data_IF_395137027670
#
_entry.id   IF_395137027670
#
_cell.length_a   1.000
_cell.length_b   1.000
_cell.length_c   1.000
_cell.angle_alpha   90.00
_cell.angle_beta   90.00
_cell.angle_gamma   90.00
#
_symmetry.space_group_name_H-M   'P 1'
#
loop_
_entity.id
_entity.type
_entity.pdbx_description
1 polymer ?
#
# COMPACT_ATOMS: atom_id res chain seq x y z
N UNK A 1 -6.03 2.03 -17.82
CA UNK A 1 -6.92 2.29 -16.27
C UNK A 1 -7.00 1.01 -15.39
N UNK A 2 -6.20 0.56 -14.36
CA UNK A 2 -6.42 -0.26 -13.84
C UNK A 2 -7.27 -0.73 -12.62
N UNK A 3 -8.49 -1.07 -12.27
CA UNK A 3 -9.05 -0.96 -11.01
C UNK A 3 -8.95 -2.21 -10.42
N UNK A 4 -8.34 -1.57 -9.31
CA UNK A 4 -8.32 -2.48 -8.13
C UNK A 4 -9.97 -2.53 -7.02
N UNK A 5 -10.14 -3.90 -6.79
CA UNK A 5 -11.34 -4.18 -5.99
C UNK A 5 -10.64 -5.04 -4.50
N UNK A 6 -10.30 -4.32 -3.29
CA UNK A 6 -10.19 -4.53 -2.30
C UNK A 6 -10.81 -5.77 -1.55
N UNK A 7 -11.30 -7.02 -1.72
CA UNK A 7 -11.90 -7.86 -1.18
C UNK A 7 -11.03 -9.29 -0.25
N UNK A 8 -11.48 -8.45 0.86
CA UNK A 8 -10.81 -9.29 2.15
C UNK A 8 -10.95 -10.68 2.32
N UNK A 9 -10.28 -11.68 2.04
CA UNK A 9 -10.38 -13.14 2.00
C UNK A 9 -11.06 -13.77 3.41
N UNK A 10 -12.07 -14.00 3.37
CA UNK A 10 -12.68 -15.19 4.50
C UNK A 10 -12.13 -15.96 5.02
N UNK A 11 -11.32 -16.75 3.94
CA UNK A 11 -10.74 -18.05 4.02
C UNK A 11 -9.89 -18.45 4.85
N UNK A 12 -9.65 -17.58 5.52
CA UNK A 12 -8.39 -17.80 6.82
C UNK A 12 -9.74 -17.95 8.09
N UNK A 13 -10.68 -17.36 8.04
CA UNK A 13 -11.59 -16.64 9.22
C UNK A 13 -12.22 -18.50 9.43
N UNK A 14 -12.96 -18.65 7.69
CA UNK A 14 -13.73 -20.06 8.15
C UNK A 14 -12.32 -21.15 8.43
N UNK A 15 -11.19 -21.02 8.35
CA UNK A 15 -10.37 -22.39 8.16
C UNK A 15 -10.44 -22.45 9.72
N UNK A 16 -9.90 -21.02 10.80
CA UNK A 16 -10.05 -20.62 12.12
C UNK A 16 -11.11 -21.65 12.81
N UNK A 17 -12.68 -21.47 12.08
CA UNK A 17 -13.91 -21.77 12.36
C UNK A 17 -13.60 -23.29 12.68
N UNK A 18 -13.53 -23.30 11.53
CA UNK A 18 -13.80 -25.10 11.20
C UNK A 18 -12.65 -25.97 12.15
N UNK A 19 -11.35 -25.49 11.85
CA UNK A 19 -10.38 -26.30 12.95
C UNK A 19 -10.71 -25.99 14.54
N UNK A 20 -11.28 -25.07 14.97
CA UNK A 20 -11.99 -24.69 16.40
C UNK A 20 -12.66 -25.94 16.31
N UNK A 21 -14.04 -25.56 15.05
CA UNK A 21 -15.38 -27.17 15.59
C UNK A 21 -14.32 -28.33 15.72
N UNK A 22 -13.30 -29.17 14.82
CA UNK A 22 -13.04 -29.97 14.67
C UNK A 22 -11.85 -30.48 16.33
N UNK A 23 -11.23 -29.42 16.97
CA UNK A 23 -10.93 -29.41 17.60
C UNK A 23 -11.71 -29.28 18.81
N UNK A 24 -12.21 -28.51 19.31
CA UNK A 24 -13.05 -27.73 20.58
C UNK A 24 -13.59 -28.81 20.47
N UNK A 25 -15.24 -29.41 19.91
CA UNK A 25 -16.07 -30.48 19.87
C UNK A 25 -15.60 -31.60 20.51
N UNK A 26 -14.62 -32.07 19.47
CA UNK A 26 -14.36 -33.73 20.62
C UNK A 26 -14.03 -33.21 21.96
N UNK A 27 -13.05 -32.04 22.56
CA UNK A 27 -12.52 -31.62 23.70
C UNK A 27 -13.53 -30.99 24.57
N UNK A 28 -15.14 -30.68 23.98
CA UNK A 28 -15.58 -30.33 25.12
C UNK A 28 -16.33 -31.86 25.07
N UNK A 29 -16.83 -32.94 24.36
CA UNK A 29 -17.29 -34.24 24.75
C UNK A 29 -16.72 -35.19 25.55
N UNK A 30 -15.29 -34.69 25.22
CA UNK A 30 -14.48 -35.26 26.50
C UNK A 30 -14.56 -35.15 28.04
N UNK A 31 -14.56 -33.73 28.07
CA UNK A 31 -14.68 -33.14 29.38
C UNK A 31 -16.06 -33.26 29.99
N UNK A 32 -17.18 -33.13 29.19
CA UNK A 32 -18.34 -33.83 29.86
C UNK A 32 -18.32 -34.99 30.01
N UNK A 33 -18.01 -35.76 29.48
CA UNK A 33 -17.52 -37.41 29.68
C UNK A 33 -16.88 -38.05 30.76
N UNK A 34 -15.84 -37.41 31.08
CA UNK A 34 -15.26 -37.67 32.37
C UNK A 34 -15.77 -36.68 33.50
N UNK A 35 -15.75 -37.59 34.99
CA UNK A 35 -15.90 -37.12 36.64
C UNK A 35 -14.74 -35.74 36.84
N UNK A 36 -15.16 -34.52 35.86
CA UNK A 36 -14.34 -33.45 36.03
C UNK A 36 -14.84 -32.32 36.59
N UNK A 37 -14.25 -31.64 37.91
CA UNK A 37 -15.11 -30.60 38.94
C UNK A 37 -16.07 -29.54 37.96
N UNK A 38 -16.95 -29.63 38.13
CA UNK A 38 -18.41 -28.84 37.77
C UNK A 38 -17.59 -27.55 37.12
N UNK A 39 -16.62 -26.57 38.15
CA UNK A 39 -15.86 -24.82 37.30
C UNK A 39 -14.71 -25.59 36.51
N UNK A 40 -14.54 -26.34 36.12
CA UNK A 40 -13.75 -26.88 34.74
C UNK A 40 -14.42 -27.13 33.65
N UNK A 41 -15.38 -27.80 34.02
CA UNK A 41 -16.55 -27.80 32.51
C UNK A 41 -17.56 -26.92 32.08
N UNK A 42 -17.49 -25.64 33.52
CA UNK A 42 -18.05 -24.28 33.03
C UNK A 42 -17.24 -23.66 32.32
N UNK A 43 -15.93 -23.63 32.82
CA UNK A 43 -15.18 -23.04 32.29
C UNK A 43 -14.28 -23.11 30.53
N UNK A 44 -14.55 -24.79 30.55
CA UNK A 44 -13.99 -24.80 29.27
C UNK A 44 -15.51 -24.65 28.52
N UNK A 45 -16.64 -24.31 28.90
CA UNK A 45 -17.52 -24.24 27.49
C UNK A 45 -17.83 -22.90 27.65
N UNK A 46 -17.60 -21.90 28.58
CA UNK A 46 -17.49 -20.32 28.47
C UNK A 46 -16.18 -20.24 27.29
N UNK A 47 -14.90 -20.88 27.65
CA UNK A 47 -14.14 -20.01 26.30
C UNK A 47 -14.59 -20.66 25.28
N UNK A 48 -14.91 -21.98 24.93
CA UNK A 48 -15.20 -22.01 23.37
C UNK A 48 -16.39 -21.23 23.11
N UNK A 49 -17.70 -21.12 23.82
CA UNK A 49 -18.37 -20.24 23.19
C UNK A 49 -18.19 -18.68 23.02
N UNK A 50 -17.18 -17.88 23.91
CA UNK A 50 -16.56 -16.90 23.73
C UNK A 50 -15.67 -16.67 22.46
N UNK A 51 -14.40 -17.89 22.25
CA UNK A 51 -13.88 -17.80 20.70
C UNK A 51 -14.79 -18.28 19.64
N UNK A 52 -16.14 -18.99 19.72
CA UNK A 52 -16.89 -19.13 19.08
C UNK A 52 -18.02 -17.54 18.34
N UNK A 53 -17.94 -17.34 19.70
CA UNK A 53 -18.99 -15.60 19.26
C UNK A 53 -17.85 -14.67 18.56
N UNK A 54 -16.75 -14.35 19.36
CA UNK A 54 -15.73 -13.78 18.21
C UNK A 54 -15.23 -14.28 17.14
N UNK A 55 -14.98 -15.40 16.88
CA UNK A 55 -14.81 -15.63 15.28
C UNK A 55 -16.01 -15.46 14.25
N UNK A 56 -17.44 -16.05 14.87
CA UNK A 56 -18.57 -15.56 13.97
C UNK A 56 -19.01 -14.27 14.04
N UNK A 57 -18.81 -13.32 14.96
CA UNK A 57 -18.50 -11.58 14.61
C UNK A 57 -17.31 -11.36 13.22
N UNK A 58 -16.14 -11.87 13.82
CA UNK A 58 -15.17 -11.25 13.26
C UNK A 58 -15.79 -11.47 11.37
N UNK A 59 -16.08 -12.64 11.19
CA UNK A 59 -16.98 -13.72 9.61
C UNK A 59 -17.89 -12.81 9.12
N UNK A 60 -19.25 -12.45 10.43
CA UNK A 60 -20.02 -11.72 9.85
C UNK A 60 -19.51 -10.33 9.51
N UNK A 61 -18.80 -9.08 10.63
CA UNK A 61 -18.52 -8.06 10.00
C UNK A 61 -17.79 -7.95 8.68
N UNK A 62 -16.57 -8.92 8.91
CA UNK A 62 -15.88 -8.98 7.07
C UNK A 62 -17.04 -9.23 5.79
N UNK A 63 -18.13 -10.39 5.97
CA UNK A 63 -18.63 -10.76 5.02
C UNK A 63 -19.52 -9.30 4.62
N UNK A 64 -20.32 -8.50 5.51
CA UNK A 64 -21.30 -7.24 5.13
C UNK A 64 -20.10 -6.66 4.75
N UNK A 65 -18.77 -6.05 5.30
CA UNK A 65 -18.48 -5.15 4.32
C UNK A 65 -17.97 -5.74 2.91
N UNK A 66 -17.85 -6.65 2.49
CA UNK A 66 -17.83 -7.54 1.05
C UNK A 66 -18.88 -6.80 0.69
N UNK A 67 -20.24 -7.75 1.04
CA UNK A 67 -21.33 -7.53 0.42
C UNK A 67 -21.62 -6.01 0.19
N UNK A 68 -21.08 -5.07 1.08
CA UNK A 68 -21.13 -3.19 0.91
C UNK A 68 -20.59 -3.25 -1.29
N UNK A 69 -19.36 -3.46 -0.81
CA UNK A 69 -18.34 -3.67 -1.96
C UNK A 69 -19.11 -4.39 -2.98
N UNK A 70 -19.61 -5.30 -3.32
CA UNK A 70 -20.07 -5.64 -4.30
C UNK A 70 -21.40 -4.88 -4.81
N UNK A 71 -22.36 -4.63 -3.42
CA UNK A 71 -23.47 -3.51 -4.06
C UNK A 71 -22.78 -2.66 -4.79
N UNK A 72 -21.61 -1.87 -3.97
CA UNK A 72 -21.33 -0.62 -5.19
C UNK A 72 -20.68 -1.00 -6.52
N UNK A 73 -20.05 -1.94 -6.65
CA UNK A 73 -19.81 -2.29 -8.06
C UNK A 73 -20.76 -3.04 -9.01
N UNK A 74 -22.06 -3.23 -7.95
CA UNK A 74 -23.13 -3.29 -9.35
C UNK A 74 -23.62 -1.58 -9.52
N UNK A 75 -23.24 -0.94 -9.04
CA UNK A 75 -23.63 0.45 -8.73
C UNK A 75 -23.20 1.65 -9.52
N UNK A 76 -21.48 1.37 -10.02
CA UNK A 76 -20.65 2.02 -10.47
C UNK A 76 -20.77 2.00 -12.23
N UNK A 77 -20.59 2.48 -12.54
CA UNK A 77 -20.02 2.63 -14.39
C UNK A 77 -18.70 3.46 -14.52
N UNK A 78 -17.77 3.02 -14.71
CA UNK A 78 -16.52 3.53 -15.01
C UNK A 78 -16.03 4.22 -16.70
N UNK A 79 -16.41 5.47 -16.91
CA UNK A 79 -16.32 5.76 -18.35
C UNK A 79 -15.35 6.91 -18.28
N UNK A 80 -14.20 6.86 -19.23
CA UNK A 80 -12.89 7.27 -19.11
C UNK A 80 -12.27 7.83 -17.57
N UNK A 81 -11.70 8.71 -17.53
CA UNK A 81 -11.53 9.12 -16.48
C UNK A 81 -12.50 9.82 -15.14
N UNK A 82 -14.02 9.36 -15.29
CA UNK A 82 -15.05 9.47 -14.69
C UNK A 82 -15.61 7.87 -14.10
N UNK A 83 -16.25 8.24 -12.64
CA UNK A 83 -17.14 7.05 -11.95
C UNK A 83 -18.43 7.61 -11.99
N UNK A 84 -18.91 7.45 -12.87
CA UNK A 84 -20.80 7.61 -12.94
C UNK A 84 -21.53 6.58 -11.80
N UNK A 85 -21.86 7.44 -10.82
CA UNK A 85 -22.97 6.43 -9.91
C UNK A 85 -24.54 6.38 -10.62
N UNK A 86 -25.35 4.99 -11.00
CA UNK A 86 -26.73 5.07 -11.25
C UNK A 86 -27.49 5.29 -10.66
N UNK A 87 -27.28 5.90 -9.65
CA UNK A 87 -27.62 6.81 -8.21
C UNK A 87 -27.03 7.88 -7.77
N UNK A 88 -27.41 8.65 -7.03
CA UNK A 88 -26.62 9.74 -6.34
C UNK A 88 -26.12 9.09 -5.25
N UNK A 89 -25.11 9.41 -4.38
CA UNK A 89 -24.55 9.16 -3.22
C UNK A 89 -24.23 9.91 -2.52
N UNK A 90 -24.59 10.43 -0.95
CA UNK A 90 -23.91 11.07 -0.15
C UNK A 90 -22.59 10.58 0.21
N UNK A 91 -21.47 11.56 -0.10
CA UNK A 91 -20.32 10.98 -0.06
C UNK A 91 -19.17 12.41 0.83
N UNK A 92 -18.40 12.04 1.75
CA UNK A 92 -17.16 12.84 2.40
C UNK A 92 -16.23 12.39 0.68
N UNK A 93 -15.51 13.97 0.34
CA UNK A 93 -14.53 14.16 -0.59
C UNK A 93 -13.31 14.74 -0.15
N UNK A 94 -12.16 13.29 0.57
CA UNK A 94 -11.03 13.80 0.77
C UNK A 94 -9.98 13.09 0.53
N UNK A 95 -8.97 12.69 1.79
CA UNK A 95 -8.03 12.05 1.50
C UNK A 95 -7.82 10.36 2.36
N UNK A 96 -7.61 9.32 2.10
CA UNK A 96 -7.32 8.35 2.89
C UNK A 96 -6.36 7.68 2.72
N UNK A 97 -5.69 7.98 4.26
CA UNK A 97 -4.65 7.56 4.65
C UNK A 97 -4.14 6.38 5.13
N UNK A 98 -3.57 5.42 5.02
CA UNK A 98 -3.21 4.24 5.33
C UNK A 98 -1.57 3.88 5.82
N UNK A 99 -1.21 3.28 7.21
CA UNK A 99 -0.13 3.35 7.42
C UNK A 99 0.05 1.93 7.38
N UNK A 100 0.85 0.64 7.14
CA UNK A 100 1.53 -0.58 7.41
C UNK A 100 2.22 -0.72 8.55
N UNK A 101 2.91 -1.52 9.44
CA UNK A 101 4.01 -1.61 9.98
C UNK A 101 3.79 -2.92 10.53
N UNK A 102 4.90 -3.65 10.54
CA UNK A 102 5.32 -4.94 11.46
C UNK A 102 5.56 -4.54 12.66
N UNK A 103 5.11 -5.24 14.08
CA UNK A 103 5.64 -5.07 15.68
C UNK A 103 6.19 -6.47 15.57
N UNK A 104 7.32 -6.53 16.02
CA UNK A 104 7.94 -7.73 16.72
C UNK A 104 7.95 -7.99 18.53
N UNK A 105 6.78 -8.64 18.98
CA UNK A 105 6.99 -9.32 20.31
C UNK A 105 7.94 -10.40 20.61
N UNK A 106 8.80 -10.43 20.58
CA UNK A 106 9.48 -11.52 20.88
C UNK A 106 9.48 -12.85 19.54
N UNK A 107 8.85 -13.46 20.02
CA UNK A 107 8.88 -14.92 18.40
C UNK A 107 7.46 -14.58 17.68
N UNK A 108 6.77 -13.35 18.11
CA UNK A 108 5.89 -13.69 16.73
C UNK A 108 5.63 -12.19 16.44
N UNK A 109 5.43 -12.10 14.78
CA UNK A 109 5.47 -10.81 14.47
C UNK A 109 3.77 -10.32 13.98
N UNK A 110 3.45 -9.31 14.33
CA UNK A 110 2.22 -8.91 14.03
C UNK A 110 2.08 -7.63 12.76
N UNK A 111 1.15 -7.54 11.90
CA UNK A 111 1.00 -6.73 11.22
C UNK A 111 -0.29 -5.33 11.70
N UNK A 112 0.30 -4.80 12.07
CA UNK A 112 -0.90 -3.33 12.54
C UNK A 112 -0.97 -2.48 11.08
N UNK A 113 -1.89 -1.69 11.33
CA UNK A 113 -2.82 -0.95 9.80
C UNK A 113 -2.82 0.20 10.62
N UNK A 114 -2.16 1.56 10.72
CA UNK A 114 -3.51 2.23 11.17
C UNK A 114 -4.29 3.07 9.51
N UNK A 115 -5.36 3.67 9.88
CA UNK A 115 -6.20 4.54 8.38
C UNK A 115 -7.03 5.60 8.89
N UNK A 116 -6.87 6.51 8.39
CA UNK A 116 -7.63 7.62 8.33
C UNK A 116 -8.20 8.26 7.67
N UNK A 117 -9.31 9.06 7.25
CA UNK A 117 -10.00 9.51 6.26
C UNK A 117 -10.22 11.01 6.88
N UNK A 118 -9.45 11.80 6.02
CA UNK A 118 -9.27 13.64 6.63
C UNK A 118 -10.57 13.81 4.87
N UNK A 119 -11.77 14.41 5.87
CA UNK A 119 -12.47 14.75 5.10
C UNK A 119 -11.89 16.41 4.70
N UNK A 120 -12.33 16.97 3.53
CA UNK A 120 -12.24 18.04 2.82
C UNK A 120 -13.62 18.77 2.90
N UNK A 121 -14.50 17.92 2.02
CA UNK A 121 -16.16 17.99 1.79
C UNK A 121 -16.79 17.25 1.79
N UNK A 122 -18.19 17.59 1.88
CA UNK A 122 -18.89 16.69 1.69
C UNK A 122 -20.65 17.04 1.23
N UNK A 123 -20.79 15.96 0.18
CA UNK A 123 -22.01 16.67 -0.62
C UNK A 123 -22.70 15.07 -1.40
N UNK A 124 -23.84 15.43 -2.48
CA UNK A 124 -24.44 14.30 -3.04
C UNK A 124 -23.50 14.20 -4.13
N UNK A 125 -22.73 13.10 -4.54
CA UNK A 125 -22.23 12.89 -6.19
C UNK A 125 -23.13 12.29 -6.85
N UNK A 126 -23.41 12.35 -8.14
CA UNK A 126 -23.92 11.63 -9.16
C UNK A 126 -22.39 11.13 -9.98
N UNK A 127 -21.79 11.73 -9.70
CA UNK A 127 -19.91 11.02 -10.32
C UNK A 127 -18.91 11.55 -9.67
N UNK A 128 -17.70 11.02 -9.95
CA UNK A 128 -16.55 11.25 -9.41
C UNK A 128 -15.57 11.32 -10.82
N UNK A 129 -15.12 12.67 -10.67
CA UNK A 129 -14.04 12.69 -11.48
C UNK A 129 -12.62 12.89 -10.94
N UNK A 130 -11.99 11.59 -11.81
CA UNK A 130 -10.19 11.71 -11.42
C UNK A 130 -9.25 12.99 -11.98
N UNK A 131 -9.66 14.10 -10.60
CA UNK A 131 -8.47 14.70 -11.13
C UNK A 131 -7.59 15.12 -10.61
N UNK A 132 -6.27 15.79 -10.89
CA UNK A 132 -5.09 15.22 -11.10
C UNK A 132 -5.01 15.74 -9.30
N UNK A 133 -4.63 14.93 -8.31
CA UNK A 133 -4.34 15.34 -7.17
C UNK A 133 -3.65 14.83 -6.72
N UNK A 134 -2.28 15.32 -5.97
CA UNK A 134 -1.30 14.14 -5.21
C UNK A 134 -2.08 13.17 -4.44
N UNK A 135 -0.82 12.51 -4.74
CA UNK A 135 -1.03 10.70 -3.80
C UNK A 135 0.21 10.50 -3.90
N UNK A 136 0.03 9.48 -2.87
CA UNK A 136 1.41 8.34 -2.54
C UNK A 136 1.30 7.29 -2.34
N UNK A 137 2.33 5.99 -2.91
CA UNK A 137 2.26 4.64 -2.70
C UNK A 137 3.69 4.41 -2.18
N UNK A 138 4.23 4.24 -1.22
CA UNK A 138 5.18 3.67 -0.36
C UNK A 138 5.05 2.58 -0.20
N UNK A 139 5.08 1.08 -0.29
CA UNK A 139 4.60 -0.01 0.50
C UNK A 139 5.96 -0.74 -0.03
N UNK A 140 6.62 -1.66 0.42
CA UNK A 140 7.46 -2.47 1.00
C UNK A 140 6.93 -3.69 0.54
N UNK A 141 7.89 -4.83 0.51
CA UNK A 141 7.62 -6.41 -0.11
C UNK A 141 6.58 -6.66 1.11
N UNK A 142 7.48 -6.74 2.21
CA UNK A 142 5.69 -7.49 2.92
C UNK A 142 4.86 -6.27 3.25
N UNK A 143 4.48 -5.40 2.87
CA UNK A 143 3.16 -4.31 3.35
C UNK A 143 3.66 -3.46 4.21
N UNK A 144 4.97 -3.29 4.25
CA UNK A 144 4.51 -1.96 5.27
C UNK A 144 4.76 -1.00 4.76
N UNK A 145 4.77 0.38 5.15
CA UNK A 145 4.63 1.45 4.58
C UNK A 145 3.52 2.04 4.47
N UNK A 146 3.64 3.28 3.76
CA UNK A 146 2.45 4.43 3.43
C UNK A 146 1.66 4.43 2.28
N UNK A 147 0.66 4.76 2.12
CA UNK A 147 -0.56 5.20 1.53
C UNK A 147 -1.26 6.34 1.34
N UNK A 148 -1.14 7.44 0.28
CA UNK A 148 -2.25 8.44 0.41
C UNK A 148 -2.85 8.80 -0.73
N UNK A 149 -4.34 8.61 -0.74
CA UNK A 149 -4.35 8.68 -2.21
C UNK A 149 -5.97 9.45 -1.75
N UNK A 150 -5.93 9.91 -2.57
CA UNK A 150 -7.51 11.21 -2.79
C UNK A 150 -8.97 10.20 -3.29
N UNK A 151 -9.65 10.46 -2.58
CA UNK A 151 -11.11 10.16 -3.08
C UNK A 151 -12.17 10.26 -2.18
N UNK A 152 -13.25 9.24 -2.20
CA UNK A 152 -14.71 9.52 -1.79
C UNK A 152 -14.77 8.51 -0.61
N UNK A 153 -15.63 8.51 0.25
CA UNK A 153 -16.05 7.94 1.75
C UNK A 153 -17.60 7.86 1.27
N UNK A 154 -18.40 6.85 0.87
CA UNK A 154 -19.93 7.04 1.21
C UNK A 154 -20.40 6.50 2.82
N UNK A 155 -21.35 7.38 2.78
CA UNK A 155 -22.46 7.81 3.70
C UNK A 155 -23.78 7.13 4.11
N UNK A 156 -23.73 6.88 2.82
CA UNK A 156 -25.42 5.94 2.59
C UNK A 156 -25.39 4.81 3.24
N UNK A 157 -26.51 4.57 4.26
CA UNK A 157 -26.61 3.51 5.16
C UNK A 157 -26.43 2.03 4.56
N UNK A 158 -27.30 1.78 3.29
CA UNK A 158 -26.15 0.82 2.70
C UNK A 158 -24.52 0.49 2.20
N UNK A 159 -24.37 1.54 2.20
CA UNK A 159 -22.99 1.63 1.49
C UNK A 159 -21.69 2.03 2.14
N UNK A 160 -22.33 2.11 3.62
CA UNK A 160 -21.32 3.00 4.30
C UNK A 160 -20.22 2.92 4.88
N UNK A 161 -19.26 3.34 4.69
CA UNK A 161 -17.98 3.33 5.33
C UNK A 161 -17.12 2.44 4.15
N UNK A 162 -17.67 2.21 2.73
CA UNK A 162 -17.44 2.05 1.78
C UNK A 162 -16.16 3.31 0.92
N UNK A 163 -15.22 2.61 0.21
CA UNK A 163 -13.90 3.77 -0.23
C UNK A 163 -13.90 3.90 -1.56
N UNK A 164 -13.92 4.60 -2.36
CA UNK A 164 -13.59 4.62 -3.78
C UNK A 164 -12.50 5.97 -3.66
N UNK A 165 -11.09 5.45 -3.93
CA UNK A 165 -9.75 6.02 -4.21
C UNK A 165 -9.46 5.86 -5.58
N UNK A 166 -8.19 7.14 -6.04
CA UNK A 166 -7.65 6.62 -7.03
C UNK A 166 -6.14 7.24 -7.27
N UNK A 167 -5.95 7.20 -7.90
CA UNK A 167 -4.23 7.50 -8.42
C UNK A 167 -4.50 8.03 -9.94
N UNK A 168 -4.34 9.65 -10.27
CA UNK A 168 -4.09 9.63 -11.01
C UNK A 168 -2.87 9.97 -11.39
N UNK A 169 -2.00 9.24 -12.51
CA UNK A 169 -0.48 9.55 -13.19
C UNK A 169 -0.19 10.75 -14.02
N UNK A 170 0.91 12.09 -12.75
CA UNK A 170 0.52 13.17 -13.86
C UNK A 170 2.25 13.58 -12.75
N UNK A 171 3.63 13.57 -13.31
CA UNK A 171 4.64 13.66 -12.28
C UNK A 171 5.64 14.60 -12.96
N UNK A 172 5.84 15.58 -12.32
CA UNK A 172 7.24 16.53 -12.63
C UNK A 172 8.32 16.29 -11.71
N UNK A 173 9.18 15.92 -12.13
CA UNK A 173 10.47 15.66 -11.50
C UNK A 173 11.54 16.60 -11.14
N UNK A 174 11.51 16.99 -10.01
CA UNK A 174 12.66 17.98 -9.94
C UNK A 174 13.97 17.70 -9.03
N UNK A 175 14.87 17.31 -9.62
CA UNK A 175 16.24 16.55 -9.43
C UNK A 175 16.82 18.36 -9.13
N UNK A 176 17.59 17.76 -7.81
CA UNK A 176 18.45 19.37 -7.03
C UNK A 176 19.93 19.52 -8.03
N UNK A 177 20.39 18.41 -8.50
CA UNK A 177 21.04 17.66 -9.10
C UNK A 177 21.16 17.00 -10.42
N UNK A 178 21.70 17.03 -11.72
CA UNK A 178 21.80 16.27 -12.67
C UNK A 178 23.23 14.87 -12.40
N UNK A 179 23.39 15.06 -11.91
CA UNK A 179 24.87 13.68 -11.26
C UNK A 179 24.63 13.81 -9.78
N UNK A 180 24.86 12.24 -9.43
CA UNK A 180 25.55 11.86 -8.00
C UNK A 180 26.56 11.03 -7.95
N UNK A 181 27.86 11.80 -7.39
CA UNK A 181 28.88 10.95 -7.47
C UNK A 181 29.66 10.33 -5.46
N UNK A 182 29.89 9.39 -5.52
CA UNK A 182 30.35 8.76 -4.66
C UNK A 182 31.99 8.26 -4.76
N UNK A 183 33.08 8.31 -3.54
CA UNK A 183 34.23 7.93 -3.49
C UNK A 183 34.92 7.14 -2.54
N UNK A 184 35.39 6.08 -2.41
CA UNK A 184 36.09 5.59 -1.29
C UNK A 184 37.44 4.77 -1.79
N UNK A 185 38.46 5.63 -1.10
CA UNK A 185 39.83 4.96 -1.77
C UNK A 185 39.71 5.07 -3.12
N UNK A 186 40.16 4.09 -3.82
CA UNK A 186 40.65 3.91 -5.07
C UNK A 186 38.81 3.41 -6.01
N UNK A 187 38.01 3.33 -5.32
CA UNK A 187 36.43 2.89 -5.85
C UNK A 187 36.25 4.59 -6.36
N UNK A 188 35.37 4.50 -7.18
CA UNK A 188 34.64 5.91 -7.71
C UNK A 188 33.24 5.67 -8.38
N UNK A 189 32.22 6.09 -8.43
CA UNK A 189 31.21 6.12 -9.15
C UNK A 189 30.47 6.78 -9.23
N UNK A 190 29.95 7.70 -10.46
CA UNK A 190 29.26 8.73 -10.94
C UNK A 190 27.99 7.83 -11.16
N UNK A 191 26.98 8.66 -10.82
CA UNK A 191 25.33 8.75 -11.64
C UNK A 191 24.56 9.89 -11.96
N UNK A 192 24.66 9.75 -13.81
CA UNK A 192 23.78 11.07 -14.23
C UNK A 192 22.36 10.47 -14.20
N UNK A 193 21.36 11.77 -14.03
CA UNK A 193 19.94 11.73 -14.28
C UNK A 193 18.95 12.13 -14.94
N UNK A 194 18.17 11.59 -15.60
CA UNK A 194 17.66 12.05 -16.89
C UNK A 194 16.24 11.94 -16.45
N UNK A 195 15.23 12.75 -16.56
CA UNK A 195 14.20 12.23 -16.65
C UNK A 195 13.15 12.12 -17.74
N UNK A 196 12.52 10.91 -17.69
CA UNK A 196 11.89 10.49 -18.41
C UNK A 196 10.46 10.32 -18.42
N UNK A 197 9.46 10.02 -19.31
CA UNK A 197 7.67 9.98 -18.94
C UNK A 197 7.70 9.24 -17.64
N UNK A 198 6.89 9.59 -16.89
CA UNK A 198 6.65 9.56 -15.39
C UNK A 198 7.57 8.57 -14.80
N UNK A 199 9.00 8.99 -15.17
CA UNK A 199 9.49 8.59 -14.21
C UNK A 199 11.39 9.18 -14.59
N UNK A 200 12.06 8.52 -14.60
CA UNK A 200 13.29 8.62 -14.69
C UNK A 200 14.54 7.56 -14.86
N UNK A 201 15.70 7.96 -15.84
CA UNK A 201 16.71 7.10 -15.76
C UNK A 201 18.12 7.24 -15.11
N UNK A 202 18.62 6.56 -14.80
CA UNK A 202 19.71 6.67 -14.27
C UNK A 202 21.06 5.95 -14.78
N UNK A 203 21.94 6.81 -15.34
CA UNK A 203 23.33 6.44 -16.26
C UNK A 203 24.27 5.89 -15.18
N UNK A 204 24.88 4.93 -14.56
CA UNK A 204 25.94 4.66 -13.83
C UNK A 204 27.09 4.36 -14.62
N UNK A 205 28.37 4.79 -13.99
CA UNK A 205 29.73 4.71 -14.75
C UNK A 205 30.70 4.52 -13.57
N UNK A 206 31.28 3.42 -12.48
CA UNK A 206 31.75 3.05 -11.61
C UNK A 206 33.51 2.19 -12.08
N UNK A 207 33.87 2.89 -11.21
CA UNK A 207 35.38 2.33 -11.17
C UNK A 207 35.43 1.87 -9.93
N UNK A 208 35.93 0.53 -9.73
CA UNK A 208 36.01 -0.60 -8.60
C UNK A 208 37.12 -1.31 -8.34
N UNK A 209 37.78 -0.83 -7.70
CA UNK A 209 39.07 -1.83 -6.77
C UNK A 209 38.51 -2.89 -5.83
N UNK A 210 37.82 -2.66 -4.99
CA UNK A 210 37.35 -2.85 -3.67
C UNK A 210 36.16 -2.99 -3.37
N UNK A 211 35.31 -2.58 -3.94
CA UNK A 211 34.02 -2.58 -3.83
C UNK A 211 33.05 -3.48 -4.54
N UNK A 212 32.38 -4.73 -4.05
CA UNK A 212 31.69 -5.24 -5.15
C UNK A 212 30.75 -5.08 -5.98
N UNK A 213 30.43 -3.56 -6.07
CA UNK A 213 29.34 -3.19 -6.72
C UNK A 213 28.71 -1.57 -6.66
N UNK A 214 28.48 -0.85 -7.12
CA UNK A 214 27.53 0.39 -7.12
C UNK A 214 26.14 0.11 -7.05
N UNK A 215 25.44 0.67 -6.28
CA UNK A 215 23.88 0.60 -6.48
C UNK A 215 23.14 1.72 -6.21
N UNK A 216 22.10 1.53 -6.94
CA UNK A 216 21.20 2.70 -7.20
C UNK A 216 19.68 2.34 -5.95
N UNK A 217 19.40 3.45 -5.39
CA UNK A 217 18.17 3.12 -4.54
C UNK A 217 17.19 4.49 -4.42
N UNK A 218 16.22 3.75 -4.82
CA UNK A 218 14.74 4.81 -4.40
C UNK A 218 14.39 4.63 -2.77
N UNK A 219 14.00 5.58 -2.51
CA UNK A 219 13.68 5.64 -0.80
C UNK A 219 12.83 6.68 -0.82
N UNK A 220 11.80 6.87 -0.25
CA UNK A 220 10.80 7.09 0.11
C UNK A 220 11.25 8.35 1.60
N UNK A 221 10.71 9.92 1.59
CA UNK A 221 11.19 10.11 2.45
C UNK A 221 10.46 10.07 3.72
N UNK A 222 9.43 9.93 3.72
CA UNK A 222 8.22 9.75 4.54
C UNK A 222 8.26 8.48 5.44
N UNK A 223 9.03 7.20 4.70
CA UNK A 223 9.04 6.26 5.07
C UNK A 223 10.57 5.58 4.65
N UNK A 224 11.95 5.84 5.49
CA UNK A 224 12.85 5.95 4.85
C UNK A 224 13.21 3.96 4.75
N UNK A 225 12.27 3.50 5.63
CA UNK A 225 12.22 1.67 5.07
C UNK A 225 11.85 1.19 4.35
N UNK A 226 11.17 2.32 3.71
CA UNK A 226 10.58 1.50 2.31
C UNK A 226 11.37 2.02 1.23
N UNK A 227 12.54 1.33 0.56
CA UNK A 227 13.05 1.19 -0.29
C UNK A 227 13.18 0.24 -0.95
N UNK A 228 13.91 0.68 -2.73
CA UNK A 228 13.49 -0.27 -3.80
C UNK A 228 15.00 -0.23 -4.54
N UNK A 229 15.95 -0.90 -4.53
CA UNK A 229 16.42 -1.17 -5.70
C UNK A 229 16.73 -1.34 -7.05
N UNK A 230 17.02 -0.23 -7.20
CA UNK A 230 16.81 0.27 -9.01
C UNK A 230 17.32 -0.28 -10.12
N UNK A 231 18.70 -0.50 -9.74
CA UNK A 231 19.64 -1.72 -10.38
C UNK A 231 21.31 -1.46 -9.50
N UNK A 232 22.11 -2.62 -9.74
CA UNK A 232 23.53 -2.04 -9.55
C UNK A 232 24.50 -2.28 -10.57
N UNK A 233 25.66 -2.03 -10.50
CA UNK A 233 26.80 -2.46 -11.52
C UNK A 233 27.93 -2.27 -10.97
N UNK A 234 29.17 -3.32 -11.65
CA UNK A 234 30.57 -3.37 -11.16
C UNK A 234 30.91 -1.99 -11.93
N UNK A 235 30.66 -1.77 -13.19
CA UNK A 235 31.54 -0.89 -14.35
C UNK A 235 29.96 -0.12 -14.48
N UNK A 236 29.84 0.37 -16.07
CA UNK A 236 28.72 0.72 -16.74
C UNK A 236 27.11 0.10 -16.29
N UNK A 237 26.28 1.02 -16.25
CA UNK A 237 25.05 0.29 -16.02
C UNK A 237 23.74 1.75 -16.32
N UNK A 238 22.87 1.25 -17.16
CA UNK A 238 21.75 2.21 -17.44
C UNK A 238 20.05 1.78 -16.68
N UNK A 239 19.33 2.15 -15.58
CA UNK A 239 18.68 2.13 -14.82
C UNK A 239 17.26 2.41 -15.01
N UNK A 240 16.24 2.14 -15.22
CA UNK A 240 15.07 2.99 -15.70
C UNK A 240 14.07 2.85 -14.49
N UNK A 241 13.42 4.08 -13.99
CA UNK A 241 12.71 3.71 -12.49
C UNK A 241 11.24 4.55 -13.30
N UNK A 242 10.11 3.54 -13.79
CA UNK A 242 9.17 4.04 -14.04
C UNK A 242 8.02 3.99 -12.88
N UNK A 243 7.22 5.40 -12.30
CA UNK A 243 6.14 5.37 -11.86
C UNK A 243 5.32 5.00 -11.96
N UNK A 244 3.80 4.68 -11.51
CA UNK A 244 2.49 3.93 -11.80
C UNK A 244 2.43 4.91 -13.37
N UNK A 245 2.07 4.49 -14.05
CA UNK A 245 2.11 4.90 -15.64
C UNK A 245 0.06 4.77 -16.14
N UNK A 246 -0.72 4.07 -15.59
CA UNK A 246 -1.92 4.01 -15.68
C UNK A 246 -2.65 4.70 -14.33
N UNK A 247 -3.54 5.18 -14.76
CA UNK A 247 -4.63 5.79 -13.78
C UNK A 247 -5.08 3.77 -13.03
N UNK A 248 -5.08 4.39 -11.27
CA UNK A 248 -5.50 3.31 -10.76
C UNK A 248 -6.22 3.75 -9.67
N UNK A 249 -8.37 3.02 -9.69
CA UNK A 249 -8.67 2.84 -9.13
C UNK A 249 -8.88 1.70 -7.89
N UNK A 250 -9.08 2.25 -6.52
CA UNK A 250 -9.41 1.25 -5.29
C UNK A 250 -10.20 1.57 -4.43
N UNK A 251 -11.20 0.36 -5.16
CA UNK A 251 -12.46 0.48 -4.23
C UNK A 251 -12.26 -0.86 -2.97
N UNK A 252 -12.99 -0.68 -1.74
CA UNK A 252 -13.27 -1.25 -0.66
C UNK A 252 -13.33 -0.72 0.56
N UNK A 253 -13.87 -1.25 1.57
CA UNK A 253 -14.42 -0.45 2.76
C UNK A 253 -13.48 -0.27 3.66
N UNK A 254 -13.43 1.26 3.79
CA UNK A 254 -12.12 1.66 5.20
C UNK A 254 -11.64 0.70 6.18
N UNK A 255 -12.13 -0.45 6.59
CA UNK A 255 -11.84 -1.04 7.42
C UNK A 255 -10.69 -2.54 6.87
N UNK A 256 -10.54 -2.36 5.69
CA UNK A 256 -10.15 -3.55 4.45
C UNK A 256 -9.11 -2.81 3.54
N UNK A 257 -9.04 -1.60 3.62
CA UNK A 257 -7.92 -0.79 2.77
C UNK A 257 -6.65 -1.02 3.47
N UNK A 258 -5.52 -1.57 2.94
CA UNK A 258 -4.49 -1.23 3.57
C UNK A 258 -3.43 -1.19 2.98
N UNK A 259 -1.74 -1.17 2.77
CA UNK A 259 -1.09 -1.21 2.14
C UNK A 259 -0.58 -2.69 1.22
N UNK A 260 -0.50 -3.14 2.52
CA UNK A 260 -0.40 -4.44 2.41
C UNK A 260 -1.78 -5.71 1.41
N UNK A 261 -3.21 -5.11 0.97
CA UNK A 261 -3.97 -5.38 1.16
C UNK A 261 -3.41 -4.79 -0.78
N UNK A 262 -3.72 -3.44 -0.99
CA UNK A 262 -3.25 -3.13 -2.13
C UNK A 262 -2.03 -3.43 -2.64
N UNK A 263 -0.84 -3.42 -2.24
CA UNK A 263 0.14 -4.76 -2.58
C UNK A 263 -0.57 -5.97 -3.63
N UNK A 264 -1.01 -7.00 -2.66
CA UNK A 264 -1.41 -7.77 -2.87
C UNK A 264 -2.86 -7.76 -4.11
N UNK A 265 -3.73 -7.36 -4.52
CA UNK A 265 -4.56 -6.96 -5.19
C UNK A 265 -3.92 -6.35 -6.56
N UNK A 266 -2.88 -5.73 -6.71
CA UNK A 266 -2.13 -5.14 -7.13
C UNK A 266 -1.32 -5.88 -8.41
N UNK A 267 -1.15 -7.22 -7.77
CA UNK A 267 0.04 -7.57 -7.86
C UNK A 267 1.22 -7.02 -7.80
N UNK A 268 1.25 -6.34 -7.00
CA UNK A 268 2.73 -5.28 -7.11
C UNK A 268 3.76 -6.29 -5.80
N UNK A 269 5.19 -5.93 -6.61
CA UNK A 269 6.13 -6.94 -5.66
C UNK A 269 6.24 -5.59 -4.31
N UNK A 270 6.80 -4.73 -5.11
CA UNK A 270 6.92 -3.50 -4.09
C UNK A 270 6.31 -2.15 -4.92
N UNK A 271 6.07 -1.09 -3.94
CA UNK A 271 5.70 -0.26 -5.10
C UNK A 271 6.50 1.56 -4.67
N UNK A 272 7.09 1.98 -5.02
CA UNK A 272 7.04 3.59 -4.91
C UNK A 272 6.80 4.62 -5.86
N UNK A 273 5.58 5.00 -5.56
CA UNK A 273 5.18 5.91 -6.51
C UNK A 273 4.30 7.28 -6.06
N UNK A 274 4.54 8.18 -6.73
CA UNK A 274 2.99 9.15 -6.50
C UNK A 274 4.08 10.66 -6.21
N UNK A 275 3.52 11.22 -5.67
CA UNK A 275 3.90 12.81 -5.17
C UNK A 275 4.32 13.05 -3.85
N UNK A 276 5.07 13.89 -3.84
CA UNK A 276 5.99 14.31 -2.48
C UNK A 276 7.46 14.06 -2.68
N UNK A 277 8.44 13.57 -1.71
CA UNK A 277 9.97 13.80 -1.44
C UNK A 277 9.92 12.44 -1.69
N UNK A 278 11.07 12.45 -2.40
CA UNK A 278 11.85 11.04 -1.96
C UNK A 278 13.33 11.28 -2.23
N UNK A 279 14.03 10.28 -1.87
CA UNK A 279 15.59 10.13 -1.85
C UNK A 279 16.26 9.12 -2.76
N UNK A 280 17.02 9.60 -4.03
CA UNK A 280 17.99 8.82 -4.84
C UNK A 280 19.06 8.65 -4.00
N UNK A 281 19.71 6.99 -3.83
CA UNK A 281 20.58 7.30 -2.84
C UNK A 281 21.81 6.15 -4.10
N UNK A 282 23.25 6.91 -4.06
CA UNK A 282 24.07 5.86 -4.99
C UNK A 282 25.33 5.56 -3.52
N UNK A 283 25.18 4.12 -3.65
CA UNK A 283 25.93 3.53 -2.58
C UNK A 283 27.42 2.43 -3.40
N UNK A 284 27.99 2.73 -2.86
CA UNK A 284 28.85 1.22 -2.97
C UNK A 284 28.94 0.38 -1.97
N UNK A 285 28.99 -0.88 -2.14
CA UNK A 285 28.93 -1.96 -1.53
C UNK A 285 30.43 -2.45 -0.96
N UNK A 286 30.92 -1.85 0.07
CA UNK A 286 32.07 -2.42 0.41
C UNK A 286 32.24 -3.68 1.62
N UNK A 287 33.22 -4.39 0.52
CA UNK A 287 33.41 -5.58 1.63
C UNK A 287 33.67 -5.24 3.38
N UNK A 288 32.78 -6.28 4.44
CA UNK A 288 32.86 -6.07 5.68
C UNK A 288 32.85 -4.60 6.25
N UNK A 289 31.88 -3.95 5.63
CA UNK A 289 32.13 -2.47 6.19
C UNK A 289 30.78 -2.12 5.77
N UNK A 290 29.60 -0.92 6.36
CA UNK A 290 28.37 -0.36 5.73
C UNK A 290 28.65 0.50 3.96
N UNK A 291 27.84 0.35 3.45
CA UNK A 291 27.71 0.56 2.14
C UNK A 291 28.22 2.54 2.38
N UNK A 292 29.24 2.73 1.46
CA UNK A 292 29.55 4.06 1.72
C UNK A 292 28.48 4.97 0.83
N UNK A 293 27.82 5.98 0.94
CA UNK A 293 26.77 6.21 0.03
C UNK A 293 26.70 8.08 -0.14
N UNK A 294 26.19 8.48 -0.76
CA UNK A 294 25.53 9.78 -1.38
C UNK A 294 24.16 9.78 -1.05
N UNK A 295 23.34 10.58 -1.11
CA UNK A 295 22.27 10.57 -1.09
C UNK A 295 21.61 12.00 -1.63
N UNK A 296 20.63 12.17 -2.43
CA UNK A 296 19.84 13.35 -2.98
C UNK A 296 18.43 13.25 -2.58
N UNK A 297 17.51 14.39 -1.78
CA UNK A 297 16.67 14.19 -1.85
C UNK A 297 16.15 15.57 -3.47
N UNK A 298 14.74 14.40 -3.95
CA UNK A 298 14.34 15.41 -5.27
C UNK A 298 12.38 15.24 -4.79
N UNK A 299 11.86 16.02 -5.28
CA UNK A 299 10.57 16.08 -5.33
C UNK A 299 9.93 16.42 -6.71
N UNK A 300 8.72 15.19 -6.39
CA UNK A 300 8.02 14.83 -7.65
C UNK A 300 6.52 15.54 -7.23
N UNK A 301 5.89 16.25 -8.50
CA UNK A 301 4.27 17.23 -7.74
C UNK A 301 4.11 16.76 -9.30
N UNK A 302 2.65 17.39 -9.31
CA UNK A 302 1.53 16.66 -10.32
C UNK A 302 2.23 17.40 -11.25
N UNK A 303 2.03 17.33 -12.60
CA UNK A 303 2.25 18.57 -13.93
C UNK A 303 0.65 19.37 -13.51
N UNK A 304 0.78 20.40 -13.70
CA UNK A 304 -0.23 21.15 -14.28
C UNK A 304 -0.58 20.94 -15.61
N UNK A 305 -2.12 20.48 -15.86
CA UNK A 305 -2.87 20.69 -16.77
C UNK A 305 -3.15 21.57 -17.93
N UNK A 306 -2.30 21.60 -18.88
CA UNK A 306 -1.85 22.50 -19.99
C UNK A 306 -3.61 22.83 -20.45
N UNK A 307 -4.47 24.05 -19.83
CA UNK A 307 -5.44 24.18 -20.87
C UNK A 307 -5.34 24.78 -21.79
N UNK A 308 -5.29 24.15 -23.04
CA UNK A 308 -5.42 24.52 -24.27
C UNK A 308 -5.99 26.12 -24.41
N UNK A 309 -6.51 26.68 -23.87
CA UNK A 309 -7.22 27.94 -24.21
C UNK A 309 -6.57 29.38 -23.79
N UNK A 310 -5.24 29.00 -23.73
CA UNK A 310 -4.06 30.42 -24.03
C UNK A 310 -3.20 30.85 -24.75
N UNK A 311 -3.69 31.28 -26.27
CA UNK A 311 -3.70 32.02 -27.07
C UNK A 311 -4.48 31.89 -28.37
#
# INVERSE_FOLDING_TARGET
MKQIVLKRSVRGILFLTAFGLVVGVPMLVRVLARDVPLKIKAGAIAFICLWFGLTLFAFYRTKRSLKKVEELERLISVIGDEISFSTPVKAEVGYFYANGRWSSSGKSRSYHVFRNFVKESEGTLSSLKFENRPFLLAIAQDGEGEVRLPGIKILNETLQGVLILYAKPSYKFSFPVESLGVSHGEDFVEARIEEIENGFRVSVSANLSKAKRAKVELISREKRDVKELIGDTKNIGVFEKEFLNEPLVIVGHHDQISPLEILKAGKFGRIISGHGKFILRLALDVPFRPDIKEEIEFEVIPREEITSWGL
#
